data_IF_360352502609
#
_entry.id   IF_360352502609
#
_cell.length_a   1.000
_cell.length_b   1.000
_cell.length_c   1.000
_cell.angle_alpha   90.00
_cell.angle_beta   90.00
_cell.angle_gamma   90.00
#
_symmetry.space_group_name_H-M   'P 1'
#
loop_
_entity.id
_entity.type
_entity.pdbx_description
1 polymer ?
#
# COMPACT_ATOMS: atom_id res chain seq x y z
N UNK A 1 -12.22 -4.43 24.06
CA UNK A 1 -13.39 -5.22 24.32
C UNK A 1 -12.72 -6.67 23.78
N UNK A 2 -13.05 -7.74 24.27
CA UNK A 2 -12.45 -8.97 24.58
C UNK A 2 -12.57 -10.04 23.25
N UNK A 3 -14.18 -9.54 22.71
CA UNK A 3 -14.33 -9.93 21.20
C UNK A 3 -13.11 -9.60 20.16
N UNK A 4 -12.72 -8.61 20.30
CA UNK A 4 -11.73 -8.30 19.06
C UNK A 4 -10.61 -8.65 19.24
N UNK A 5 -10.11 -9.19 20.68
CA UNK A 5 -9.00 -10.03 20.58
C UNK A 5 -9.09 -11.26 20.00
N UNK A 6 -9.88 -11.86 20.61
CA UNK A 6 -10.19 -13.85 20.02
C UNK A 6 -10.58 -13.52 18.76
N UNK A 7 -10.78 -12.19 17.62
CA UNK A 7 -10.77 -12.20 16.10
C UNK A 7 -9.40 -12.13 15.78
N UNK A 8 -8.09 -11.17 16.16
CA UNK A 8 -7.22 -11.22 16.24
C UNK A 8 -6.62 -12.53 16.19
N UNK A 9 -6.82 -13.07 17.04
CA UNK A 9 -5.96 -14.41 18.04
C UNK A 9 -6.13 -15.35 16.32
N UNK A 10 -7.23 -15.25 16.09
CA UNK A 10 -7.66 -16.48 14.81
C UNK A 10 -7.49 -16.66 13.61
N UNK A 11 -7.46 -14.49 13.18
CA UNK A 11 -7.22 -14.33 12.39
C UNK A 11 -5.47 -13.99 11.64
N UNK A 12 -5.11 -13.69 12.58
CA UNK A 12 -3.61 -13.48 12.45
C UNK A 12 -2.52 -14.34 11.83
N UNK A 13 -2.56 -15.89 12.20
CA UNK A 13 -2.04 -16.49 11.60
C UNK A 13 -2.76 -16.94 10.02
N UNK A 14 -3.52 -16.62 9.44
CA UNK A 14 -3.96 -16.52 7.93
C UNK A 14 -3.92 -15.65 7.55
N UNK A 15 -3.12 -14.55 8.22
CA UNK A 15 -2.89 -12.99 7.23
C UNK A 15 -1.15 -13.19 7.30
N UNK A 16 -0.93 -13.80 8.18
CA UNK A 16 0.94 -14.00 7.70
C UNK A 16 1.06 -15.10 6.61
N UNK A 17 0.42 -16.33 6.79
CA UNK A 17 0.56 -17.45 5.76
C UNK A 17 0.16 -16.84 4.27
N UNK A 18 -0.87 -15.42 4.42
CA UNK A 18 -1.12 -15.13 3.01
C UNK A 18 -0.05 -13.70 2.79
N UNK A 19 1.02 -13.55 3.83
CA UNK A 19 2.11 -12.86 3.97
C UNK A 19 1.86 -11.38 4.16
N UNK A 20 1.17 -11.19 4.95
CA UNK A 20 1.00 -9.87 5.83
C UNK A 20 2.14 -9.78 6.66
N UNK A 21 3.36 -8.68 6.55
CA UNK A 21 4.28 -8.71 7.34
C UNK A 21 4.50 -8.57 8.48
N UNK A 22 2.63 -7.54 8.85
CA UNK A 22 2.60 -6.62 9.97
C UNK A 22 2.44 -7.17 10.77
N UNK A 23 2.36 -6.84 12.33
CA UNK A 23 1.31 -7.22 13.70
C UNK A 23 0.53 -6.90 14.26
N UNK A 24 -0.56 -7.27 13.65
CA UNK A 24 -1.99 -7.64 13.62
C UNK A 24 -2.65 -7.15 14.39
N UNK A 25 -3.25 -6.40 14.97
CA UNK A 25 -4.00 -5.07 15.62
C UNK A 25 -5.43 -4.99 15.87
N UNK A 26 -5.86 -5.16 15.01
CA UNK A 26 -7.28 -4.87 14.47
C UNK A 26 -7.71 -6.58 13.56
N UNK A 27 -8.64 -6.22 13.97
CA UNK A 27 -9.73 -7.26 12.92
C UNK A 27 -11.01 -7.26 12.59
N UNK A 28 -12.00 -7.17 11.45
CA UNK A 28 -13.33 -7.25 11.39
C UNK A 28 -13.59 -8.29 10.23
N UNK A 29 -15.28 -8.91 10.70
CA UNK A 29 -15.38 -9.88 9.21
C UNK A 29 -15.70 -8.69 8.47
N UNK A 30 -15.37 -8.51 6.89
CA UNK A 30 -16.21 -8.13 5.55
C UNK A 30 -17.21 -8.55 5.05
N UNK A 31 -16.96 -10.04 5.30
CA UNK A 31 -18.58 -10.73 4.28
C UNK A 31 -17.59 -12.04 3.74
N UNK A 32 -18.52 -12.67 2.68
CA UNK A 32 -18.18 -13.41 2.06
C UNK A 32 -17.97 -13.18 0.20
N UNK A 33 -16.58 -13.54 -0.07
CA UNK A 33 -16.57 -13.00 -1.41
C UNK A 33 -16.95 -14.49 -2.34
N UNK A 34 -17.21 -13.80 -3.66
CA UNK A 34 -18.66 -14.77 -4.43
C UNK A 34 -17.57 -16.30 -4.61
N UNK A 35 -16.53 -16.36 -3.97
CA UNK A 35 -16.07 -17.72 -4.44
C UNK A 35 -16.35 -18.61 -3.20
N UNK A 36 -16.86 -18.08 -1.96
CA UNK A 36 -17.28 -18.57 -0.64
C UNK A 36 -16.56 -18.98 0.55
N UNK A 37 -15.21 -17.72 0.16
CA UNK A 37 -14.13 -17.97 0.97
C UNK A 37 -14.77 -16.18 2.17
N UNK A 38 -14.72 -16.56 3.37
CA UNK A 38 -14.81 -15.37 4.40
C UNK A 38 -13.57 -14.84 4.20
N UNK A 39 -13.85 -13.33 4.36
CA UNK A 39 -13.24 -11.81 3.91
C UNK A 39 -13.65 -11.56 5.38
N UNK A 40 -11.88 -11.00 6.03
CA UNK A 40 -11.44 -10.33 7.04
C UNK A 40 -10.77 -9.06 6.85
N UNK A 41 -10.97 -7.92 7.23
CA UNK A 41 -10.32 -6.75 7.18
C UNK A 41 -9.28 -7.33 8.25
N UNK A 42 -7.72 -6.76 8.02
CA UNK A 42 -6.80 -6.88 9.47
C UNK A 42 -6.25 -5.39 9.07
N UNK A 43 -6.11 -5.03 10.33
CA UNK A 43 -4.90 -3.95 10.52
C UNK A 43 -4.16 -4.27 11.05
N UNK A 44 -2.78 -2.67 11.10
CA UNK A 44 -1.67 -3.44 10.95
C UNK A 44 -1.06 -1.95 11.70
N UNK A 45 -0.37 -2.10 12.86
CA UNK A 45 0.14 -1.04 13.43
C UNK A 45 1.06 -0.53 12.60
N UNK A 46 1.23 1.25 12.20
CA UNK A 46 2.28 1.64 11.48
C UNK A 46 2.45 1.01 10.33
N UNK A 47 1.91 0.28 9.37
CA UNK A 47 1.35 -0.48 8.41
C UNK A 47 0.18 -0.84 7.67
N UNK A 48 0.01 -0.55 6.19
CA UNK A 48 -1.22 -0.82 5.09
C UNK A 48 -1.65 -2.00 5.86
N UNK A 49 -2.80 -1.98 5.63
CA UNK A 49 -4.01 -3.54 6.32
C UNK A 49 -4.09 -3.78 5.28
N UNK A 50 -4.69 -5.25 5.10
CA UNK A 50 -5.31 -6.46 3.85
C UNK A 50 -6.87 -6.34 4.18
N UNK A 51 -7.40 -6.72 3.26
CA UNK A 51 -8.63 -7.99 3.21
C UNK A 51 -7.38 -9.23 3.35
N UNK A 52 -8.02 -10.22 3.87
CA UNK A 52 -7.39 -11.77 3.85
C UNK A 52 -8.97 -12.36 3.92
N UNK A 53 -8.81 -13.25 3.02
CA UNK A 53 -9.73 -14.21 2.70
C UNK A 53 -9.17 -15.83 2.57
N UNK A 54 -10.30 -16.44 3.54
CA UNK A 54 -10.22 -17.65 4.14
C UNK A 54 -10.83 -18.34 3.93
N UNK A 55 -9.90 -19.94 3.50
CA UNK A 55 -11.41 -20.61 2.99
C UNK A 55 -11.86 -21.58 4.02
N UNK A 56 -13.18 -21.68 4.38
CA UNK A 56 -13.46 -22.02 5.25
C UNK A 56 -13.37 -23.30 6.03
N UNK A 57 -12.03 -23.84 5.62
CA UNK A 57 -12.02 -25.08 6.09
C UNK A 57 -10.38 -25.08 6.52
N UNK A 58 -10.33 -23.05 6.47
CA UNK A 58 -8.31 -22.73 7.01
C UNK A 58 -8.09 -23.13 6.29
N UNK A 59 -7.74 -23.80 4.81
CA UNK A 59 -6.60 -24.34 4.83
C UNK A 59 -5.76 -23.51 3.48
N UNK A 60 -6.68 -22.47 2.70
CA UNK A 60 -5.70 -21.66 2.20
C UNK A 60 -6.24 -19.82 2.69
N UNK A 61 -5.29 -18.68 2.36
CA UNK A 61 -5.44 -17.55 2.80
C UNK A 61 -5.20 -16.60 2.05
N UNK A 62 -5.83 -15.89 1.21
CA UNK A 62 -5.04 -14.83 0.04
C UNK A 62 -4.99 -13.22 0.67
N UNK A 63 -4.39 -12.41 0.46
CA UNK A 63 -4.51 -11.06 0.93
C UNK A 63 -4.71 -10.22 -0.30
N UNK A 64 -5.40 -9.49 0.31
CA UNK A 64 -5.54 -8.37 -0.81
C UNK A 64 -4.91 -6.51 -0.17
N UNK A 65 -4.30 -5.63 -0.43
CA UNK A 65 -3.67 -4.52 0.54
C UNK A 65 -4.47 -3.84 0.31
N UNK A 66 -4.54 -3.09 1.16
CA UNK A 66 -5.95 -2.25 1.63
C UNK A 66 -5.27 -0.69 0.63
N UNK A 67 -4.24 -0.64 -0.26
CA UNK A 67 -3.61 -0.07 -1.27
C UNK A 67 -4.46 -0.47 -2.63
N UNK A 68 -4.79 -1.88 -2.69
CA UNK A 68 -5.29 -2.28 -3.69
C UNK A 68 -6.68 -1.73 -3.69
N UNK A 69 -7.27 -1.87 -2.72
CA UNK A 69 -8.93 -1.74 -2.15
C UNK A 69 -9.41 -0.13 -2.27
N UNK A 70 -8.81 0.36 -1.66
CA UNK A 70 -8.65 1.97 -1.73
C UNK A 70 -8.46 2.21 -3.48
N UNK A 71 -7.56 1.58 -3.72
CA UNK A 71 -7.78 1.38 -5.61
C UNK A 71 -8.98 1.59 -6.22
N UNK A 72 -9.57 0.67 -5.65
CA UNK A 72 -10.77 -0.46 -6.25
C UNK A 72 -12.00 1.12 -5.93
N UNK A 73 -12.18 1.93 -5.26
CA UNK A 73 -13.02 2.67 -4.68
C UNK A 73 -13.85 2.07 -3.58
N UNK A 74 -13.04 1.00 -2.87
CA UNK A 74 -13.64 0.48 -1.90
C UNK A 74 -13.01 1.07 -0.18
N UNK A 75 -13.85 0.49 0.94
CA UNK A 75 -13.23 0.94 2.25
C UNK A 75 -11.91 0.11 2.67
N UNK A 76 -11.06 0.34 3.47
CA UNK A 76 -10.54 -0.50 4.11
C UNK A 76 -10.16 0.65 5.33
N UNK A 77 -11.10 0.49 6.23
CA UNK A 77 -11.38 1.24 8.00
C UNK A 77 -10.41 1.11 8.96
N UNK A 78 -9.35 0.17 8.99
CA UNK A 78 -8.64 -0.05 9.81
C UNK A 78 -7.14 0.31 9.78
N UNK A 79 -6.89 1.40 7.70
CA UNK A 79 -5.70 1.69 7.38
C UNK A 79 -5.83 2.93 7.18
N UNK A 80 -5.02 3.63 7.54
CA UNK A 80 -4.92 4.89 7.48
C UNK A 80 -3.64 5.32 6.79
N UNK A 81 -4.16 6.44 6.00
CA UNK A 81 -3.41 7.15 5.13
C UNK A 81 -2.23 6.92 5.52
N UNK A 82 -1.71 7.45 6.62
CA UNK A 82 -0.29 7.57 6.84
C UNK A 82 0.22 6.36 7.21
N UNK A 83 0.05 5.20 7.72
CA UNK A 83 0.26 3.84 8.06
C UNK A 83 0.78 3.46 5.93
N UNK A 84 -0.12 3.95 5.04
CA UNK A 84 0.32 3.82 4.05
C UNK A 84 1.27 4.59 3.60
N UNK A 85 1.71 5.65 4.45
CA UNK A 85 2.78 6.49 4.02
C UNK A 85 4.11 5.99 4.19
N UNK A 86 3.38 5.43 5.73
CA UNK A 86 5.01 4.70 6.70
C UNK A 86 5.50 2.93 6.19
N UNK A 87 3.88 2.60 5.31
CA UNK A 87 4.70 1.23 4.39
C UNK A 87 5.40 1.67 3.29
N UNK A 88 5.32 2.46 2.07
CA UNK A 88 6.08 2.81 0.97
C UNK A 88 7.36 3.12 1.57
N UNK A 89 7.68 4.19 2.62
CA UNK A 89 8.72 4.68 3.45
C UNK A 89 9.20 3.27 3.54
N UNK A 90 8.86 2.24 4.16
CA UNK A 90 9.73 1.33 4.99
C UNK A 90 10.50 0.39 3.79
N UNK A 91 9.37 0.28 2.54
CA UNK A 91 10.32 -0.45 1.21
C UNK A 91 10.63 0.31 0.56
N UNK A 92 10.56 1.85 0.15
CA UNK A 92 11.67 2.72 -0.01
C UNK A 92 13.19 2.59 0.51
N UNK A 93 13.18 1.73 1.78
CA UNK A 93 14.49 2.04 2.49
C UNK A 93 14.65 0.69 2.47
N UNK A 94 14.15 -0.51 1.83
CA UNK A 94 14.76 -1.61 1.13
C UNK A 94 15.77 -1.41 0.10
N UNK A 95 16.39 -0.44 -0.80
CA UNK A 95 16.59 -0.24 -1.95
C UNK A 95 17.13 1.19 -2.04
N UNK A 96 17.68 1.38 -3.33
CA UNK A 96 18.59 2.75 -3.45
C UNK A 96 17.28 3.35 -3.81
N UNK A 97 16.64 4.67 -3.37
CA UNK A 97 15.69 5.87 -3.47
C UNK A 97 16.24 6.86 -3.52
N UNK A 98 16.27 8.42 -4.00
CA UNK A 98 15.96 9.23 -3.77
C UNK A 98 15.79 8.80 -2.33
N UNK A 99 16.36 10.21 -2.20
CA UNK A 99 15.81 10.72 -0.12
C UNK A 99 13.92 11.17 -0.75
N UNK A 100 13.52 10.32 0.19
CA UNK A 100 12.24 10.89 0.60
C UNK A 100 11.56 10.58 1.47
N UNK A 101 11.08 11.61 2.15
CA UNK A 101 10.37 11.12 3.55
C UNK A 101 8.59 11.50 2.92
N UNK A 102 7.88 10.40 2.54
CA UNK A 102 6.94 10.03 2.48
C UNK A 102 5.95 11.13 3.03
N UNK A 103 4.79 11.38 2.30
CA UNK A 103 3.81 12.07 3.24
C UNK A 103 2.93 11.49 2.67
N UNK A 104 2.54 11.29 1.51
CA UNK A 104 1.32 10.41 1.27
C UNK A 104 1.80 9.27 -0.23
N UNK A 105 1.27 8.09 -0.13
CA UNK A 105 1.39 6.86 -0.90
C UNK A 105 -0.08 6.70 -1.58
N UNK A 106 -0.02 6.16 -2.93
CA UNK A 106 -0.54 5.37 -3.88
C UNK A 106 -0.19 4.53 -4.36
N UNK A 107 -0.65 3.56 -4.67
CA UNK A 107 -1.29 2.31 -5.61
C UNK A 107 -1.72 3.01 -6.73
N UNK A 108 -0.66 2.44 -7.80
CA UNK A 108 -1.03 2.83 -8.99
C UNK A 108 -1.42 1.56 -10.18
N UNK A 109 -1.03 0.88 -10.00
CA UNK A 109 -1.40 -0.35 -10.39
C UNK A 109 -0.40 -2.31 -9.82
N UNK A 110 -0.29 -3.14 -11.12
CA UNK A 110 0.84 -4.44 -10.94
C UNK A 110 1.16 -4.82 -12.68
N UNK A 111 1.89 -5.32 -12.50
CA UNK A 111 1.93 -6.45 -13.48
C UNK A 111 3.18 -7.29 -13.82
N UNK A 112 3.80 -8.38 -14.01
CA UNK A 112 4.35 -9.43 -13.85
C UNK A 112 5.76 -9.18 -13.17
N UNK A 113 6.47 -7.91 -13.59
CA UNK A 113 7.45 -7.25 -12.76
C UNK A 113 7.26 -6.52 -11.33
N UNK A 114 5.90 -6.76 -10.84
CA UNK A 114 5.83 -6.11 -9.20
C UNK A 114 4.38 -4.72 -9.27
N UNK A 115 4.36 -4.08 -8.51
CA UNK A 115 3.25 -3.68 -7.94
C UNK A 115 4.06 -2.08 -8.21
N UNK A 116 3.31 -1.01 -8.43
CA UNK A 116 3.73 0.47 -8.79
C UNK A 116 3.04 1.18 -7.56
N UNK A 117 3.94 1.81 -7.19
CA UNK A 117 3.42 3.16 -6.31
C UNK A 117 3.90 4.43 -5.96
N UNK A 118 3.17 5.39 -6.40
CA UNK A 118 3.28 6.57 -5.99
C UNK A 118 4.32 7.08 -4.68
N UNK A 119 4.91 7.57 -4.34
CA UNK A 119 5.45 9.11 -3.30
C UNK A 119 5.38 10.22 -3.33
N UNK A 120 4.44 10.87 -2.89
CA UNK A 120 4.53 12.15 -2.04
C UNK A 120 5.49 12.41 -1.19
N UNK A 121 6.52 13.04 -1.56
CA UNK A 121 7.78 13.47 -0.50
C UNK A 121 8.06 14.77 -0.20
N UNK A 122 7.66 14.91 1.10
CA UNK A 122 8.11 16.42 1.84
C UNK A 122 9.66 17.11 1.12
N UNK A 123 9.17 18.47 0.93
CA UNK A 123 9.96 18.90 0.36
C UNK A 123 10.66 18.19 -0.95
N UNK A 124 10.10 17.84 -1.63
CA UNK A 124 11.06 17.13 -2.97
C UNK A 124 10.27 16.88 -3.70
N UNK A 125 10.41 16.62 -4.73
CA UNK A 125 9.74 16.10 -6.01
C UNK A 125 9.57 14.15 -5.23
N UNK A 126 8.16 14.03 -6.00
CA UNK A 126 7.77 12.72 -6.05
C UNK A 126 8.46 11.77 -6.64
N UNK A 127 8.30 10.39 -6.56
CA UNK A 127 8.84 9.43 -7.24
C UNK A 127 7.62 7.95 -7.72
N UNK A 128 7.87 7.32 -8.61
CA UNK A 128 6.52 6.54 -8.65
C UNK A 128 7.82 4.92 -8.12
N UNK A 129 7.77 4.20 -7.28
CA UNK A 129 8.23 3.14 -7.45
C UNK A 129 8.03 1.71 -7.66
N UNK A 130 8.59 1.16 -8.07
CA UNK A 130 8.12 -0.34 -8.29
C UNK A 130 8.57 -1.23 -7.30
N UNK A 131 7.97 -1.91 -6.42
CA UNK A 131 8.06 -2.76 -5.48
C UNK A 131 7.66 -4.70 -6.24
N UNK A 132 8.99 -5.45 -5.91
CA UNK A 132 9.11 -6.69 -6.13
C UNK A 132 7.57 -7.61 -5.35
N UNK A 133 7.81 -8.70 -5.99
CA UNK A 133 6.87 -9.70 -4.92
C UNK A 133 7.33 -10.28 -3.71
N UNK A 134 8.66 -9.82 -3.54
CA UNK A 134 8.98 -10.14 -2.29
C UNK A 134 8.88 -8.81 -1.18
N UNK A 135 8.57 -7.89 -1.78
CA UNK A 135 8.16 -6.80 -1.01
C UNK A 135 9.50 -5.62 -1.00
N UNK A 136 10.21 -5.71 -1.94
CA UNK A 136 11.55 -4.92 -1.75
C UNK A 136 11.38 -3.91 -2.75
N UNK A 137 12.32 -2.59 -2.88
CA UNK A 137 12.30 -1.53 -3.91
C UNK A 137 13.01 -2.18 -4.86
N UNK A 138 12.82 -2.19 -5.94
CA UNK A 138 13.06 -2.98 -7.19
C UNK A 138 13.46 -1.82 -8.09
N UNK A 139 12.74 -1.04 -8.14
CA UNK A 139 13.28 0.46 -9.01
C UNK A 139 12.44 1.44 -9.03
N UNK A 140 13.06 2.66 -8.91
CA UNK A 140 12.35 4.02 -8.70
C UNK A 140 12.80 5.03 -9.52
N UNK A 141 11.43 6.24 -9.61
CA UNK A 141 11.70 7.02 -11.28
C UNK A 141 10.91 8.15 -10.14
N UNK A 142 12.09 9.50 -10.21
CA UNK A 142 11.14 10.76 -10.24
C UNK A 142 10.04 11.45 -11.04
N UNK A 143 9.43 11.89 -10.31
CA UNK A 143 8.44 12.31 -10.73
C UNK A 143 8.46 13.03 -12.37
N UNK A 144 8.81 13.82 -12.28
CA UNK A 144 9.53 14.40 -13.48
C UNK A 144 9.85 13.89 -14.94
N UNK A 145 9.90 12.46 -14.71
CA UNK A 145 11.05 11.45 -15.75
C UNK A 145 9.56 10.03 -16.24
N UNK A 146 9.02 10.38 -14.82
CA UNK A 146 7.87 8.74 -15.03
C UNK A 146 6.48 9.25 -15.55
N UNK A 147 6.18 10.02 -16.61
CA UNK A 147 5.32 10.52 -17.26
C UNK A 147 4.54 9.27 -18.47
N UNK A 148 5.74 8.24 -18.66
CA UNK A 148 5.02 7.08 -19.37
C UNK A 148 5.25 5.90 -18.20
N UNK A 149 5.32 6.10 -16.93
CA UNK A 149 5.36 4.52 -15.80
C UNK A 149 4.09 4.99 -15.52
N UNK A 150 3.13 4.30 -15.88
CA UNK A 150 1.99 3.87 -15.18
C UNK A 150 1.20 4.50 -14.70
N UNK A 151 1.03 5.57 -15.80
CA UNK A 151 0.10 6.82 -16.22
C UNK A 151 0.78 7.91 -15.67
N UNK A 152 2.03 7.99 -14.61
CA UNK A 152 3.18 9.03 -14.38
C UNK A 152 2.07 9.87 -12.98
N UNK A 153 3.05 10.27 -12.30
CA UNK A 153 2.23 10.83 -11.16
C UNK A 153 0.94 11.56 -10.89
N UNK A 154 0.30 11.93 -9.76
CA UNK A 154 -0.65 12.31 -9.55
C UNK A 154 -1.49 13.08 -8.53
N UNK A 155 -0.34 12.39 -7.30
CA UNK A 155 -0.30 13.08 -5.75
C UNK A 155 0.30 14.18 -6.55
N UNK A 156 1.44 14.56 -6.97
CA UNK A 156 2.63 15.02 -7.19
C UNK A 156 2.22 15.71 -8.18
N UNK A 157 1.27 16.98 -7.74
CA UNK A 157 1.61 18.03 -8.57
C UNK A 157 2.64 19.00 -8.72
N UNK A 158 3.43 18.25 -10.29
CA UNK A 158 4.91 18.80 -10.51
C UNK A 158 4.55 20.19 -10.72
N UNK A 159 5.10 21.08 -9.58
CA UNK A 159 4.53 22.14 -9.56
C UNK A 159 5.33 23.06 -10.72
N UNK A 160 4.23 23.84 -11.66
CA UNK A 160 4.84 24.20 -12.64
C UNK A 160 6.03 25.41 -12.94
N UNK A 161 7.07 24.81 -13.37
CA UNK A 161 8.23 25.70 -13.26
C UNK A 161 8.15 27.09 -13.46
N UNK A 162 8.25 27.82 -12.18
CA UNK A 162 8.04 29.45 -12.06
C UNK A 162 8.94 30.26 -13.19
N UNK A 163 7.58 30.67 -13.72
CA UNK A 163 8.13 31.60 -15.30
C UNK A 163 8.88 32.33 -14.72
N UNK A 164 10.45 32.27 -16.21
CA UNK A 164 11.26 33.11 -15.64
C UNK A 164 10.55 34.68 -15.73
N UNK A 165 11.20 35.43 -14.26
CA UNK A 165 11.30 36.80 -14.57
C UNK A 165 10.76 37.44 -15.81
N UNK A 166 10.34 38.37 -15.75
CA UNK A 166 9.86 39.07 -16.98
C UNK A 166 11.21 40.19 -16.89
N UNK A 167 12.19 40.46 -18.12
CA UNK A 167 13.09 41.37 -18.30
C UNK A 167 12.44 42.69 -18.57
N UNK A 168 12.68 43.50 -17.48
CA UNK A 168 11.92 44.98 -18.12
C UNK A 168 13.21 45.61 -19.08
#
# INVERSE_FOLDING_TARGET
>A
MPANQNAVAQIAPFAQAAGVKCTVDQVTWVGRNPDGKDRFEVGCANADGAWVEVTQTGGDATKIECFEIVKAGRTCGFTTPAEQAATLQAWLASGEAPACTVEQAKYLGRNASGRFYEAKCTGADGLIARIDTDGALAQSWACVDATRVVGGCTLTTVAAAAAPPAQR
#
